data_IF_135131017509
#
_entry.id   IF_135131017509
#
_cell.length_a   1.000
_cell.length_b   1.000
_cell.length_c   1.000
_cell.angle_alpha   90.00
_cell.angle_beta   90.00
_cell.angle_gamma   90.00
#
_symmetry.space_group_name_H-M   'P 1'
#
loop_
_entity.id
_entity.type
_entity.pdbx_description
1 polymer ?
#
# COMPACT_ATOMS: atom_id res chain seq x y z
N UNK A 1 14.59 18.09 -25.87
CA UNK A 1 13.48 18.13 -25.65
C UNK A 1 13.21 19.12 -24.75
N UNK A 2 12.39 20.11 -25.10
CA UNK A 2 11.88 21.39 -24.54
C UNK A 2 11.65 21.17 -22.89
N UNK A 3 12.51 22.50 -22.19
CA UNK A 3 12.47 22.36 -20.82
C UNK A 3 11.53 22.51 -20.28
N UNK A 4 10.34 23.36 -20.71
CA UNK A 4 9.25 23.60 -20.16
C UNK A 4 8.03 21.96 -20.18
N UNK A 5 8.51 21.28 -21.41
CA UNK A 5 7.68 19.86 -21.26
C UNK A 5 8.47 18.84 -20.49
N UNK A 6 9.55 19.04 -19.91
CA UNK A 6 10.32 18.13 -18.87
C UNK A 6 9.82 19.19 -17.70
N UNK A 7 9.68 19.89 -17.11
CA UNK A 7 9.44 20.85 -16.02
C UNK A 7 7.63 19.78 -15.68
N UNK A 8 6.79 20.10 -17.06
CA UNK A 8 5.38 19.12 -17.04
C UNK A 8 5.35 17.81 -16.67
N UNK A 9 6.55 16.80 -17.27
CA UNK A 9 6.63 15.68 -17.06
C UNK A 9 6.58 15.40 -15.94
N UNK A 10 7.75 16.17 -14.50
CA UNK A 10 8.30 15.96 -13.64
C UNK A 10 7.31 16.19 -12.49
N UNK A 11 6.58 17.15 -13.13
CA UNK A 11 5.25 17.33 -11.63
C UNK A 11 4.06 16.61 -12.17
N UNK A 12 4.05 16.16 -13.28
CA UNK A 12 2.84 14.58 -13.35
C UNK A 12 3.39 13.53 -13.05
N UNK A 13 4.71 13.53 -12.72
CA UNK A 13 5.07 12.37 -12.11
C UNK A 13 5.47 12.14 -10.87
N UNK A 14 5.86 13.48 -10.12
CA UNK A 14 5.27 13.83 -8.92
C UNK A 14 4.11 13.64 -8.65
N UNK A 15 3.40 14.13 -8.91
CA UNK A 15 1.82 14.01 -8.71
C UNK A 15 1.36 12.25 -8.27
N UNK A 16 1.54 11.44 -9.28
CA UNK A 16 1.77 10.36 -9.28
C UNK A 16 2.05 9.06 -8.80
N UNK A 17 3.44 9.81 -8.58
CA UNK A 17 4.02 9.37 -7.23
C UNK A 17 3.01 9.37 -6.06
N UNK A 18 3.28 10.73 -5.63
CA UNK A 18 2.03 11.02 -4.34
C UNK A 18 0.81 10.59 -4.11
N UNK A 19 0.41 10.39 -5.31
CA UNK A 19 -1.10 9.67 -5.47
C UNK A 19 -1.20 8.15 -5.09
N UNK A 20 0.01 7.45 -5.47
CA UNK A 20 0.60 6.03 -5.58
C UNK A 20 0.75 5.96 -4.70
N UNK A 21 1.24 6.50 -3.08
CA UNK A 21 1.47 6.33 -1.84
C UNK A 21 0.49 6.40 -1.32
N UNK A 22 -0.28 7.90 -1.14
CA UNK A 22 -1.45 7.74 -0.79
C UNK A 22 -2.69 6.76 -1.04
N UNK A 23 -2.59 5.83 -2.06
CA UNK A 23 -3.88 4.77 -2.17
C UNK A 23 -3.10 4.05 -1.60
N UNK A 24 -1.29 3.34 -1.29
CA UNK A 24 -1.02 2.61 -1.09
C UNK A 24 -1.09 2.78 0.51
N UNK A 25 -1.22 3.46 1.52
CA UNK A 25 -1.43 3.75 2.94
C UNK A 25 -2.65 3.78 2.76
N UNK A 26 -3.18 4.31 2.25
CA UNK A 26 -5.49 4.09 2.61
C UNK A 26 -5.45 2.61 2.48
N UNK A 27 -5.07 2.23 1.68
CA UNK A 27 -5.75 0.78 1.53
C UNK A 27 -5.26 -0.02 2.78
N UNK A 28 -3.16 -0.12 3.17
CA UNK A 28 -3.43 -0.96 4.14
C UNK A 28 -3.56 -0.30 5.20
N UNK A 29 -3.70 0.88 5.78
CA UNK A 29 -4.89 1.22 7.02
C UNK A 29 -6.22 1.05 7.33
N UNK A 30 -6.83 0.81 6.07
CA UNK A 30 -8.21 0.17 5.47
C UNK A 30 -8.45 -1.02 6.40
N UNK A 31 -7.26 -1.74 5.70
CA UNK A 31 -7.44 -3.07 5.72
C UNK A 31 -7.38 -3.80 7.30
N UNK A 32 -6.11 -2.70 7.81
CA UNK A 32 -5.75 -3.13 9.38
C UNK A 32 -6.90 -2.40 10.05
N UNK A 33 -7.84 -1.47 10.16
CA UNK A 33 -8.94 -0.96 10.16
C UNK A 33 -10.03 -2.18 10.67
N UNK A 34 -10.28 -2.66 9.67
CA UNK A 34 -11.32 -4.05 9.64
C UNK A 34 -10.77 -4.92 10.58
N UNK A 35 -9.15 -5.14 10.68
CA UNK A 35 -9.01 -6.18 11.67
C UNK A 35 -9.28 -5.81 12.99
N UNK A 36 -8.75 -4.33 13.59
CA UNK A 36 -9.30 -3.99 14.61
C UNK A 36 -10.44 -4.02 15.12
N UNK A 37 -12.08 -3.56 13.89
CA UNK A 37 -12.81 -4.10 14.20
C UNK A 37 -13.53 -5.00 14.60
N UNK A 38 -12.96 -6.36 14.17
CA UNK A 38 -13.73 -7.24 14.33
C UNK A 38 -13.94 -8.14 15.59
N UNK A 39 -13.54 -7.31 17.07
CA UNK A 39 -14.00 -7.50 18.13
C UNK A 39 -13.27 -9.13 18.41
N UNK A 40 -12.14 -9.37 18.03
CA UNK A 40 -12.12 -10.56 18.19
C UNK A 40 -12.07 -11.57 19.47
N UNK A 41 -12.31 -12.54 19.66
CA UNK A 41 -12.87 -13.25 21.50
C UNK A 41 -11.49 -13.56 21.75
N UNK A 42 -10.67 -13.90 20.92
CA UNK A 42 -9.48 -14.41 21.49
C UNK A 42 -8.14 -13.72 21.01
N UNK A 43 -6.52 -13.99 21.66
CA UNK A 43 -5.72 -13.10 21.23
C UNK A 43 -4.96 -14.13 20.23
N UNK A 44 -5.65 -15.53 20.17
CA UNK A 44 -5.21 -16.21 18.86
C UNK A 44 -5.85 -15.93 17.76
N UNK A 45 -7.20 -15.43 17.66
CA UNK A 45 -8.07 -15.21 16.29
C UNK A 45 -7.59 -13.89 15.73
N UNK A 46 -7.19 -12.71 16.82
CA UNK A 46 -6.54 -11.30 16.77
C UNK A 46 -5.06 -11.84 15.79
N UNK A 47 -4.30 -12.60 16.46
CA UNK A 47 -2.51 -12.72 15.58
C UNK A 47 -2.81 -13.73 14.13
N UNK A 48 -4.11 -14.51 14.08
CA UNK A 48 -4.18 -14.92 13.03
C UNK A 48 -4.54 -14.16 11.99
N UNK A 49 -5.34 -12.91 12.18
CA UNK A 49 -6.07 -12.25 11.57
C UNK A 49 -4.56 -11.41 11.04
N UNK A 50 -4.16 -11.09 11.69
CA UNK A 50 -2.66 -9.67 11.83
C UNK A 50 -1.39 -10.55 10.83
N UNK A 51 -1.39 -12.05 10.92
CA UNK A 51 -0.39 -12.70 9.83
C UNK A 51 -0.62 -12.28 8.93
N UNK A 52 -2.51 -13.22 8.56
CA UNK A 52 -2.67 -12.71 7.33
C UNK A 52 -2.59 -11.48 6.42
N UNK A 53 -2.98 -10.70 7.17
CA UNK A 53 -2.64 -8.73 6.98
C UNK A 53 -1.08 -8.51 6.26
N UNK A 54 -0.45 -9.44 7.06
CA UNK A 54 1.46 -9.14 7.13
C UNK A 54 1.54 -9.92 5.75
N UNK A 55 1.10 -11.08 5.53
CA UNK A 55 1.24 -12.31 4.31
C UNK A 55 0.95 -11.61 3.03
N UNK A 56 -0.28 -10.42 3.22
CA UNK A 56 -0.40 -10.00 2.12
C UNK A 56 0.80 -8.69 1.76
N UNK A 57 0.90 -8.18 2.49
CA UNK A 57 2.01 -7.40 2.35
C UNK A 57 3.01 -7.68 1.79
N UNK A 58 3.49 -8.92 2.72
CA UNK A 58 4.91 -9.39 2.02
C UNK A 58 4.93 -10.15 0.86
N UNK A 59 3.65 -10.46 0.52
CA UNK A 59 3.30 -11.11 -1.15
C UNK A 59 3.37 -10.20 -2.58
N UNK A 60 2.46 -8.56 -1.68
CA UNK A 60 3.00 -7.25 -2.53
C UNK A 60 3.86 -6.69 -2.93
N UNK A 61 4.81 -6.59 -1.55
CA UNK A 61 6.40 -6.21 -1.88
C UNK A 61 6.98 -7.07 -2.70
N UNK A 62 6.57 -8.63 -2.74
CA UNK A 62 7.40 -10.05 -3.99
C UNK A 62 6.68 -8.99 -5.50
N UNK A 63 5.87 -9.30 -5.35
CA UNK A 63 5.31 -9.08 -6.49
C UNK A 63 5.85 -7.59 -7.18
N UNK A 64 5.98 -6.45 -6.26
CA UNK A 64 7.37 -5.15 -6.92
C UNK A 64 8.17 -5.68 -7.12
N UNK A 65 8.72 -6.21 -6.09
CA UNK A 65 10.37 -6.44 -6.16
C UNK A 65 10.83 -7.02 -7.66
N UNK A 66 9.77 -8.39 -7.97
CA UNK A 66 9.93 -9.34 -9.31
C UNK A 66 9.40 -8.69 -10.86
N UNK A 67 8.68 -7.81 -10.26
CA UNK A 67 7.63 -7.40 -12.13
C UNK A 67 7.93 -6.09 -11.92
N UNK A 68 8.36 -5.09 -11.07
CA UNK A 68 8.65 -3.51 -11.42
C UNK A 68 7.51 -2.95 -11.19
N UNK A 69 6.01 -3.55 -10.80
CA UNK A 69 4.92 -2.55 -10.82
C UNK A 69 4.89 -2.11 -9.97
#
# INVERSE_FOLDING_TARGET
MDPKILNKLKEKVQKELVQKEKDTLEYWLNELVKIYQKNHQTLAEFKADIRKYMDRMKNRLEVIKTRGI
#
